data_IF_121413210519
#
_entry.id   IF_121413210519
#
_cell.length_a   1.000
_cell.length_b   1.000
_cell.length_c   1.000
_cell.angle_alpha   90.00
_cell.angle_beta   90.00
_cell.angle_gamma   90.00
#
_symmetry.space_group_name_H-M   'P 1'
#
loop_
_entity.id
_entity.type
_entity.pdbx_description
1 polymer ?
#
# COMPACT_ATOMS: atom_id res chain seq x y z
N UNK A 1 48.29 -23.67 -20.06
CA UNK A 1 46.94 -22.49 -19.58
C UNK A 1 46.03 -24.07 -18.88
N UNK A 2 46.48 -23.56 -17.39
CA UNK A 2 45.93 -24.65 -16.91
C UNK A 2 44.16 -25.03 -16.66
N UNK A 3 43.48 -26.30 -16.22
CA UNK A 3 42.25 -26.54 -15.73
C UNK A 3 41.64 -25.57 -15.03
N UNK A 4 42.81 -24.51 -13.66
CA UNK A 4 42.22 -24.06 -13.12
C UNK A 4 41.68 -22.44 -13.55
N UNK A 5 42.27 -21.86 -14.28
CA UNK A 5 41.37 -20.49 -15.14
C UNK A 5 39.85 -20.84 -15.93
N UNK A 6 39.67 -21.98 -16.42
CA UNK A 6 37.86 -22.84 -16.25
C UNK A 6 37.51 -22.66 -15.36
N UNK A 7 38.04 -23.44 -14.25
CA UNK A 7 37.28 -23.83 -12.96
C UNK A 7 37.07 -22.58 -12.06
N UNK A 8 37.76 -21.37 -12.79
CA UNK A 8 37.73 -20.01 -11.87
C UNK A 8 36.12 -18.98 -12.45
N UNK A 9 36.62 -19.62 -13.97
CA UNK A 9 35.36 -18.99 -14.99
C UNK A 9 34.13 -19.76 -14.55
N UNK A 10 33.92 -20.85 -14.45
CA UNK A 10 32.65 -21.76 -13.76
C UNK A 10 31.79 -21.24 -12.32
N UNK A 11 33.04 -20.73 -11.45
CA UNK A 11 32.85 -20.14 -10.58
C UNK A 11 32.10 -19.05 -10.40
N UNK A 12 32.96 -18.28 -11.19
CA UNK A 12 32.37 -16.82 -11.44
C UNK A 12 31.34 -16.61 -12.55
N UNK A 13 30.25 -17.60 -13.22
CA UNK A 13 29.46 -17.99 -13.54
C UNK A 13 28.25 -18.36 -13.05
N UNK A 14 28.75 -19.04 -12.39
CA UNK A 14 27.80 -19.58 -10.94
C UNK A 14 27.17 -18.78 -9.92
N UNK A 15 28.19 -17.95 -9.72
CA UNK A 15 27.98 -16.83 -8.62
C UNK A 15 27.10 -15.36 -9.63
N UNK A 16 27.55 -15.04 -10.53
CA UNK A 16 26.80 -14.19 -11.20
C UNK A 16 24.83 -14.95 -11.50
N UNK A 17 24.93 -15.99 -11.55
CA UNK A 17 23.36 -16.47 -11.80
C UNK A 17 23.02 -16.13 -10.63
N UNK A 18 23.64 -16.92 -8.92
CA UNK A 18 23.04 -16.69 -7.88
C UNK A 18 22.76 -15.05 -7.36
N UNK A 19 23.62 -14.52 -7.68
CA UNK A 19 22.94 -12.98 -7.79
C UNK A 19 22.23 -12.32 -8.83
N UNK A 20 21.83 -12.47 -9.69
CA UNK A 20 20.86 -12.35 -10.49
C UNK A 20 19.59 -13.11 -9.74
N UNK A 21 19.30 -14.16 -9.52
CA UNK A 21 18.53 -14.28 -8.41
C UNK A 21 18.00 -14.28 -7.12
N UNK A 22 19.30 -13.80 -6.61
CA UNK A 22 18.32 -12.81 -5.45
C UNK A 22 18.49 -11.68 -5.74
N UNK A 23 18.65 -10.63 -6.86
CA UNK A 23 18.12 -9.27 -6.97
C UNK A 23 17.24 -9.61 -8.10
N UNK A 24 16.35 -10.57 -8.81
CA UNK A 24 15.07 -11.07 -8.64
C UNK A 24 14.14 -11.19 -7.69
N UNK A 25 14.70 -12.19 -6.67
CA UNK A 25 13.51 -12.29 -6.00
C UNK A 25 13.63 -11.07 -4.63
N UNK A 26 14.87 -10.35 -4.29
CA UNK A 26 14.32 -8.55 -3.72
C UNK A 26 13.50 -7.46 -4.37
N UNK A 27 13.71 -8.07 -5.60
CA UNK A 27 12.55 -7.01 -7.04
C UNK A 27 11.43 -7.48 -6.65
N UNK A 28 10.87 -8.76 -6.84
CA UNK A 28 9.97 -9.34 -6.45
C UNK A 28 9.13 -8.70 -4.80
N UNK A 29 10.10 -8.86 -4.00
CA UNK A 29 9.61 -8.90 -2.46
C UNK A 29 9.48 -7.67 -2.56
N UNK A 30 10.31 -6.66 -2.99
CA UNK A 30 9.98 -5.05 -3.06
C UNK A 30 8.95 -4.67 -3.78
N UNK A 31 8.54 -5.56 -4.83
CA UNK A 31 7.41 -5.17 -5.67
C UNK A 31 5.53 -5.56 -4.99
N UNK A 32 5.99 -6.86 -4.26
CA UNK A 32 5.20 -6.97 -3.45
C UNK A 32 4.84 -6.28 -2.34
N UNK A 33 5.35 -5.49 -2.03
CA UNK A 33 5.27 -5.05 -0.56
C UNK A 33 5.08 -3.62 -0.96
N UNK A 34 5.60 -2.67 -2.03
CA UNK A 34 5.28 -1.49 -2.75
C UNK A 34 3.87 -1.48 -2.58
N UNK A 35 3.57 -0.14 -2.81
CA UNK A 35 2.54 0.63 -2.47
C UNK A 35 1.49 0.22 -3.96
N UNK A 36 1.88 0.18 -4.90
CA UNK A 36 0.64 0.04 -5.98
C UNK A 36 0.19 -1.67 -5.85
N UNK A 37 1.02 -2.79 -4.72
CA UNK A 37 0.47 -4.26 -5.02
C UNK A 37 -0.52 -3.82 -3.62
N UNK A 38 -0.27 -2.86 -2.80
CA UNK A 38 -1.37 -2.70 -1.54
C UNK A 38 -1.83 -2.03 -1.89
N UNK A 39 -2.59 -0.95 -2.93
CA UNK A 39 -3.09 -0.88 -3.36
C UNK A 39 -4.41 -1.54 -4.49
N UNK A 40 -3.87 -1.89 -5.39
CA UNK A 40 -4.46 -3.25 -6.20
C UNK A 40 -4.97 -4.37 -5.88
N UNK A 41 -4.30 -4.37 -4.27
CA UNK A 41 -5.17 -5.79 -3.04
C UNK A 41 -6.01 -4.79 -2.60
N UNK A 42 -6.50 -3.43 -2.26
CA UNK A 42 -7.35 -2.99 -1.59
C UNK A 42 -8.56 -2.76 -2.70
N UNK A 43 -8.26 -3.10 -4.18
CA UNK A 43 -8.99 -1.97 -4.83
C UNK A 43 -9.02 -2.85 -6.12
N UNK A 44 -9.62 -4.44 -5.99
CA UNK A 44 -9.23 -5.43 -7.32
C UNK A 44 -10.00 -5.20 -8.31
N UNK A 45 -10.91 -4.29 -8.16
CA UNK A 45 -12.16 -3.99 -9.39
C UNK A 45 -11.51 -2.96 -10.25
N UNK A 46 -10.88 -1.57 -9.63
CA UNK A 46 -10.60 -0.48 -10.47
C UNK A 46 -9.21 -0.83 -11.44
N UNK A 47 -9.21 0.15 -12.33
CA UNK A 47 -8.21 0.23 -13.11
C UNK A 47 -6.66 1.35 -13.05
N UNK A 48 -5.54 0.34 -12.42
CA UNK A 48 -4.59 1.11 -12.19
C UNK A 48 -3.32 1.25 -13.31
N UNK A 49 -2.79 2.30 -13.60
CA UNK A 49 -1.73 2.56 -14.80
C UNK A 49 -0.74 3.64 -13.85
N UNK A 50 0.30 2.95 -14.68
CA UNK A 50 1.46 3.80 -14.67
C UNK A 50 1.90 5.03 -15.35
N UNK A 51 1.89 6.48 -15.62
CA UNK A 51 1.82 7.18 -16.21
C UNK A 51 3.55 7.24 -16.81
N UNK A 52 3.46 7.01 -18.47
CA UNK A 52 5.04 7.36 -19.26
C UNK A 52 5.24 8.61 -18.85
N UNK A 53 6.03 8.88 -18.06
CA UNK A 53 6.46 9.92 -17.44
C UNK A 53 8.53 10.03 -17.38
N UNK A 54 8.89 11.18 -17.72
CA UNK A 54 10.84 10.70 -17.44
C UNK A 54 10.83 10.53 -15.69
N UNK A 55 10.21 10.20 -14.59
CA UNK A 55 10.14 9.80 -13.32
C UNK A 55 9.91 8.37 -13.39
N UNK A 56 9.78 7.43 -14.19
CA UNK A 56 9.10 6.18 -14.89
C UNK A 56 9.22 5.23 -13.39
N UNK A 57 8.08 4.87 -12.72
CA UNK A 57 8.26 4.23 -11.28
C UNK A 57 7.28 4.53 -10.45
N UNK A 58 7.25 5.85 -10.00
CA UNK A 58 6.96 6.75 -8.64
C UNK A 58 5.90 6.75 -8.76
N UNK A 59 4.81 6.82 -10.12
CA UNK A 59 3.65 7.24 -10.50
C UNK A 59 2.71 6.43 -10.40
N UNK A 60 1.20 6.07 -9.83
CA UNK A 60 0.22 5.52 -10.17
C UNK A 60 -0.81 5.81 -10.27
N UNK A 61 -2.22 5.91 -11.82
CA UNK A 61 -3.50 6.29 -11.29
C UNK A 61 -4.07 5.34 -10.99
N UNK A 62 -5.33 5.65 -10.35
CA UNK A 62 -6.52 4.76 -10.08
C UNK A 62 -7.35 5.61 -10.82
N UNK A 63 -7.98 4.71 -11.82
CA UNK A 63 -9.61 4.94 -12.43
C UNK A 63 -10.26 3.97 -11.57
N UNK A 64 -11.83 4.66 -10.87
CA UNK A 64 -12.57 4.29 -10.41
C UNK A 64 -13.24 3.44 -10.94
N UNK A 65 -13.47 1.83 -11.23
CA UNK A 65 -14.53 1.44 -11.77
C UNK A 65 -16.14 0.68 -11.21
N UNK A 66 -17.18 1.51 -11.21
CA UNK A 66 -18.37 1.17 -10.90
C UNK A 66 -19.15 -0.12 -11.82
N UNK A 67 -20.12 -0.75 -11.90
CA UNK A 67 -21.13 -1.75 -12.59
C UNK A 67 -21.45 -0.38 -13.53
N UNK A 68 -21.73 0.33 -13.35
CA UNK A 68 -22.11 1.40 -14.84
C UNK A 68 -20.74 1.60 -15.67
N UNK A 69 -19.68 2.04 -15.61
CA UNK A 69 -18.25 2.03 -15.83
C UNK A 69 -17.36 2.50 -15.36
N UNK A 70 -16.33 3.09 -15.97
CA UNK A 70 -15.05 3.99 -15.38
C UNK A 70 -15.73 5.45 -15.15
N UNK A 71 -15.26 5.95 -13.71
CA UNK A 71 -15.49 7.36 -13.87
C UNK A 71 -14.47 8.23 -14.09
N UNK A 72 -14.46 9.23 -14.74
CA UNK A 72 -13.64 10.58 -15.20
C UNK A 72 -12.86 10.95 -14.54
N UNK A 73 -12.86 10.61 -13.14
CA UNK A 73 -12.21 11.38 -11.78
C UNK A 73 -11.38 10.62 -11.25
N UNK A 74 -9.62 10.11 -11.44
CA UNK A 74 -8.85 9.56 -11.20
C UNK A 74 -8.39 9.85 -9.93
N UNK A 75 -7.96 8.74 -9.05
CA UNK A 75 -6.88 8.89 -7.73
C UNK A 75 -5.25 9.41 -8.16
N UNK A 76 -4.60 9.89 -8.21
CA UNK A 76 -3.40 9.61 -8.43
C UNK A 76 -2.21 9.66 -7.11
N UNK A 77 -1.05 8.76 -7.24
CA UNK A 77 -0.35 8.05 -5.93
C UNK A 77 1.24 8.62 -6.50
N UNK A 78 1.82 9.16 -5.99
CA UNK A 78 3.21 9.26 -6.06
C UNK A 78 3.68 8.52 -4.82
N UNK A 79 4.76 7.64 -5.12
CA UNK A 79 5.27 6.88 -3.88
C UNK A 79 6.79 7.70 -3.71
N UNK A 80 7.29 7.84 -2.72
CA UNK A 80 8.25 8.98 -2.34
C UNK A 80 9.08 7.60 -1.40
N UNK A 81 8.39 6.32 -1.32
CA UNK A 81 9.04 5.96 -0.33
C UNK A 81 10.01 6.02 1.04
N UNK A 82 10.86 6.05 0.66
CA UNK A 82 11.51 6.40 2.91
C UNK A 82 12.29 8.12 2.06
N UNK A 83 12.13 8.80 1.17
CA UNK A 83 12.81 9.77 0.80
C UNK A 83 11.57 11.13 1.63
N UNK A 84 12.44 12.13 1.70
CA UNK A 84 11.08 13.39 2.30
C UNK A 84 10.69 13.91 0.89
N UNK A 85 9.82 14.76 1.72
CA UNK A 85 8.94 15.42 0.44
C UNK A 85 9.45 16.73 0.16
N UNK A 86 9.71 17.01 -1.27
CA UNK A 86 11.30 18.22 -1.33
C UNK A 86 9.83 19.29 -2.19
N UNK A 87 9.81 20.36 -2.30
CA UNK A 87 8.77 21.34 -2.62
C UNK A 87 8.90 21.04 -4.00
N UNK A 88 9.83 20.47 -4.83
CA UNK A 88 9.60 19.88 -6.31
C UNK A 88 9.36 18.72 -6.54
N UNK A 89 9.00 18.20 -5.83
CA UNK A 89 8.32 16.85 -5.62
C UNK A 89 6.59 17.42 -6.08
N UNK A 90 6.02 18.65 -4.54
CA UNK A 90 5.32 18.59 -4.53
C UNK A 90 4.54 19.68 -6.38
N UNK A 91 5.69 20.06 -6.59
CA UNK A 91 5.39 20.89 -8.29
C UNK A 91 4.84 20.00 -9.37
N UNK A 92 6.02 18.83 -9.32
CA UNK A 92 5.76 17.49 -10.28
C UNK A 92 4.35 17.15 -9.59
N UNK A 93 4.04 16.73 -8.85
CA UNK A 93 2.57 16.29 -8.21
C UNK A 93 1.33 17.29 -8.77
N UNK A 94 1.81 18.72 -8.63
CA UNK A 94 0.74 19.39 -9.76
C UNK A 94 0.84 19.55 -10.60
N UNK A 95 1.26 19.55 -11.49
CA UNK A 95 1.47 19.03 -12.66
C UNK A 95 1.65 17.76 -13.08
N UNK A 96 1.26 16.62 -12.50
CA UNK A 96 0.98 15.47 -13.16
C UNK A 96 -0.81 15.78 -12.57
N UNK A 97 -1.32 16.22 -11.38
CA UNK A 97 -2.40 16.72 -11.19
C UNK A 97 -3.39 17.36 -12.34
N UNK A 98 -3.14 18.73 -13.33
CA UNK A 98 -3.20 19.05 -14.28
C UNK A 98 -3.25 18.41 -15.59
N UNK A 99 -2.69 17.80 -16.16
CA UNK A 99 -2.77 16.43 -16.73
C UNK A 99 -2.84 15.39 -16.67
N UNK A 100 -3.91 15.01 -15.78
CA UNK A 100 -4.86 13.78 -15.62
C UNK A 100 -5.99 14.83 -15.04
N UNK A 101 -6.51 15.74 -14.85
CA UNK A 101 -7.77 16.38 -14.50
C UNK A 101 -7.95 16.19 -13.31
N UNK A 102 -7.48 16.12 -12.12
CA UNK A 102 -7.72 15.40 -10.74
C UNK A 102 -6.63 16.27 -9.72
N UNK A 103 -7.72 16.43 -8.88
CA UNK A 103 -7.80 17.19 -7.55
C UNK A 103 -7.33 16.19 -6.15
N UNK A 104 -7.38 14.89 -6.57
CA UNK A 104 -6.82 13.64 -5.53
C UNK A 104 -5.46 13.36 -5.91
N UNK A 105 -4.51 14.30 -5.58
CA UNK A 105 -3.53 13.83 -5.86
C UNK A 105 -2.67 13.78 -4.34
N UNK A 106 -2.00 12.27 -3.93
CA UNK A 106 -1.63 11.56 -2.83
C UNK A 106 -0.32 11.38 -3.00
N UNK A 107 0.44 11.99 -2.09
CA UNK A 107 2.15 11.82 -2.21
C UNK A 107 2.19 11.01 -0.90
N UNK A 108 2.86 9.90 -1.16
CA UNK A 108 3.25 9.11 -0.24
C UNK A 108 4.57 8.39 0.52
N UNK A 109 4.89 8.88 1.72
CA UNK A 109 6.43 9.10 2.07
C UNK A 109 5.91 8.48 3.86
N UNK A 110 6.94 7.77 4.22
CA UNK A 110 6.75 7.99 5.74
C UNK A 110 7.39 8.83 6.67
N UNK A 111 7.90 9.58 5.82
CA UNK A 111 9.04 11.15 6.26
C UNK A 111 8.09 12.24 5.69
N UNK A 112 6.84 12.66 6.29
CA UNK A 112 6.29 13.75 5.72
C UNK A 112 6.96 14.95 6.35
N UNK A 113 6.62 16.00 5.62
CA UNK A 113 7.50 17.42 6.02
C UNK A 113 6.98 17.95 7.37
N UNK A 114 7.62 18.69 8.55
CA UNK A 114 7.48 19.37 10.01
C UNK A 114 6.27 19.46 9.98
N UNK A 115 5.93 20.00 8.66
CA UNK A 115 3.94 20.85 9.22
C UNK A 115 3.23 19.76 9.33
N UNK A 116 3.26 18.84 9.01
CA UNK A 116 2.52 17.44 8.95
C UNK A 116 2.18 17.14 10.47
N UNK A 117 1.94 17.68 11.30
CA UNK A 117 2.02 17.61 13.11
C UNK A 117 2.11 15.72 13.40
N UNK A 118 1.03 15.65 12.78
CA UNK A 118 0.11 13.84 13.60
C UNK A 118 1.43 13.33 12.29
N UNK A 119 1.99 13.90 11.78
CA UNK A 119 2.70 12.56 10.96
C UNK A 119 1.77 11.62 10.40
N UNK A 120 0.89 11.69 9.97
CA UNK A 120 -0.07 10.52 9.48
C UNK A 120 -0.46 11.48 8.09
N UNK A 121 -1.21 12.17 8.33
CA UNK A 121 -1.70 13.15 6.79
C UNK A 121 -1.92 14.68 7.47
N UNK A 122 -1.70 15.44 6.17
CA UNK A 122 -1.82 16.72 5.59
C UNK A 122 -1.74 17.10 4.26
N UNK A 123 -1.78 18.19 3.73
CA UNK A 123 -2.01 18.97 2.69
C UNK A 123 -0.90 19.79 2.64
N UNK A 124 -0.01 19.90 1.27
CA UNK A 124 0.44 21.11 1.17
C UNK A 124 0.53 21.39 -0.28
N UNK A 125 0.10 22.62 -0.93
CA UNK A 125 0.11 23.29 -2.34
C UNK A 125 -0.83 22.76 -2.63
N UNK A 126 -2.09 22.49 -2.46
CA UNK A 126 -2.97 21.24 -3.21
C UNK A 126 -2.40 19.85 -3.62
N UNK A 127 -1.74 19.58 -2.43
CA UNK A 127 -1.17 18.07 -2.76
C UNK A 127 -1.73 17.17 -1.88
N UNK A 128 -2.53 16.13 -0.83
CA UNK A 128 -2.38 15.52 -0.05
C UNK A 128 -0.95 14.73 0.27
N UNK A 129 -0.90 14.43 1.42
CA UNK A 129 0.61 13.96 2.09
C UNK A 129 -0.09 12.82 2.99
N UNK A 130 0.19 11.33 2.91
CA UNK A 130 0.01 10.32 3.34
C UNK A 130 1.12 9.59 4.08
N UNK A 131 1.00 9.33 5.23
CA UNK A 131 1.83 8.39 5.61
C UNK A 131 1.33 6.83 4.96
N UNK A 132 2.21 6.00 4.33
CA UNK A 132 1.69 4.79 3.71
C UNK A 132 1.03 3.88 4.72
N UNK A 133 0.59 3.81 6.12
CA UNK A 133 0.06 3.48 7.26
C UNK A 133 -1.40 3.51 6.52
N UNK A 134 -1.94 4.56 6.02
CA UNK A 134 -3.41 5.26 5.87
C UNK A 134 -3.65 5.39 4.65
N UNK A 135 -2.67 5.10 3.65
CA UNK A 135 -3.01 5.85 1.87
C UNK A 135 -4.29 5.22 1.52
N UNK A 136 -4.20 3.55 2.05
CA UNK A 136 -5.71 2.86 1.79
C UNK A 136 -7.15 3.16 2.06
N UNK A 137 -6.68 3.60 3.50
CA UNK A 137 -8.03 4.41 4.04
C UNK A 137 -8.55 5.15 3.81
N UNK A 138 -7.56 6.52 3.46
CA UNK A 138 -7.77 7.60 2.64
C UNK A 138 -8.25 7.58 1.46
N UNK A 139 -7.82 6.50 0.40
CA UNK A 139 -7.79 6.38 -1.22
C UNK A 139 -9.45 5.71 -0.99
N UNK A 140 -9.89 5.11 0.16
CA UNK A 140 -11.42 4.32 -0.19
C UNK A 140 -12.24 5.47 0.87
N UNK A 141 -12.27 6.53 1.30
CA UNK A 141 -12.98 7.28 1.73
C UNK A 141 -13.20 8.17 0.44
N UNK A 142 -11.98 9.06 -0.52
CA UNK A 142 -12.24 9.43 -1.47
C UNK A 142 -12.77 8.73 -2.62
N UNK A 143 -12.30 7.42 -2.60
CA UNK A 143 -13.33 6.85 -3.93
C UNK A 143 -14.96 6.85 -3.72
N UNK A 144 -14.33 6.27 -2.26
CA UNK A 144 -16.83 6.17 -1.94
C UNK A 144 -17.05 7.37 -2.41
N UNK A 145 -16.76 8.51 -1.87
CA UNK A 145 -16.88 9.97 -1.95
C UNK A 145 -17.38 10.42 -3.37
N UNK A 146 -16.44 10.11 -4.40
CA UNK A 146 -15.94 10.30 -5.89
C UNK A 146 -17.63 9.50 -6.47
N UNK A 147 -17.52 8.42 -6.26
CA UNK A 147 -18.89 7.20 -6.73
C UNK A 147 -19.88 7.46 -6.04
N UNK A 148 -20.50 8.67 -4.85
CA UNK A 148 -21.37 9.19 -4.69
C UNK A 148 -21.91 10.60 -5.46
N UNK A 149 -20.52 11.17 -5.68
CA UNK A 149 -20.91 12.71 -6.00
C UNK A 149 -21.40 12.19 -7.05
N UNK A 150 -20.95 11.16 -8.24
CA UNK A 150 -21.09 10.70 -9.36
C UNK A 150 -22.60 10.12 -9.78
N UNK A 151 -23.35 9.15 -8.61
CA UNK A 151 -24.49 9.09 -8.28
C UNK A 151 -25.52 9.84 -8.27
N UNK A 152 -24.97 11.23 -7.45
CA UNK A 152 -25.76 12.32 -7.46
C UNK A 152 -26.16 13.89 -8.19
N UNK A 153 -25.11 13.47 -8.72
CA UNK A 153 -24.75 14.49 -9.78
C UNK A 153 -25.58 14.83 -10.97
N UNK A 154 -26.27 15.63 -11.03
CA UNK A 154 -27.38 15.93 -12.13
C UNK A 154 -27.16 16.04 -13.72
N UNK A 155 -25.60 16.76 -13.26
CA UNK A 155 -24.90 17.62 -14.53
C UNK A 155 -23.42 17.86 -13.94
N UNK A 156 -22.53 17.98 -14.65
CA UNK A 156 -21.04 18.52 -14.73
C UNK A 156 -20.63 19.01 -14.07
N UNK A 157 -21.77 20.68 -13.93
CA UNK A 157 -21.41 21.53 -12.88
C UNK A 157 -21.29 21.29 -11.33
N UNK A 158 -22.56 20.69 -11.65
CA UNK A 158 -22.97 20.00 -10.13
C UNK A 158 -22.21 19.18 -9.45
N UNK A 159 -21.90 18.18 -10.56
CA UNK A 159 -20.41 17.22 -9.82
C UNK A 159 -18.82 17.99 -9.74
N UNK A 160 -18.89 18.92 -10.21
CA UNK A 160 -17.78 19.86 -10.17
C UNK A 160 -17.88 20.54 -8.74
N UNK A 161 -18.99 21.15 -8.09
CA UNK A 161 -19.28 22.21 -7.36
C UNK A 161 -19.11 21.05 -6.27
N UNK A 162 -19.46 20.07 -6.22
CA UNK A 162 -19.61 18.67 -5.36
C UNK A 162 -18.37 17.64 -4.99
N UNK A 163 -17.07 17.89 -6.32
CA UNK A 163 -15.65 17.47 -5.83
C UNK A 163 -14.83 18.20 -5.37
N UNK A 164 -15.23 19.92 -5.33
CA UNK A 164 -14.85 20.85 -4.73
C UNK A 164 -15.18 20.68 -3.14
N UNK A 165 -16.43 20.38 -3.12
CA UNK A 165 -16.79 20.61 -1.15
C UNK A 165 -16.14 19.52 -0.83
N UNK A 166 -16.22 18.28 -1.34
CA UNK A 166 -15.10 16.82 -0.97
C UNK A 166 -13.82 17.61 -0.91
N UNK A 167 -12.96 17.92 -1.55
CA UNK A 167 -12.00 18.59 -1.55
C UNK A 167 -11.60 19.23 -0.09
N UNK A 168 -12.40 20.11 0.26
CA UNK A 168 -12.15 20.36 1.25
C UNK A 168 -12.67 20.34 2.36
N UNK A 169 -13.79 19.02 2.50
CA UNK A 169 -13.90 18.25 3.52
C UNK A 169 -12.65 17.34 3.50
N UNK A 170 -12.20 16.71 2.30
CA UNK A 170 -10.77 16.02 2.96
C UNK A 170 -9.46 16.84 4.06
N UNK A 171 -9.36 18.29 3.50
CA UNK A 171 -8.32 18.67 4.11
C UNK A 171 -9.34 19.69 5.53
N UNK A 172 -9.81 19.28 5.95
CA UNK A 172 -10.61 19.66 7.13
C UNK A 172 -10.50 18.62 8.24
N UNK A 173 -9.62 19.91 9.38
CA UNK A 173 -9.38 18.98 10.40
C UNK A 173 -10.04 17.74 11.25
N UNK A 174 -12.31 18.38 10.58
CA UNK A 174 -12.50 16.66 10.82
C UNK A 174 -12.31 15.35 10.44
N UNK A 175 -12.27 15.81 9.14
CA UNK A 175 -11.58 14.43 8.43
C UNK A 175 -10.31 13.65 9.00
N UNK A 176 -9.39 14.59 9.17
CA UNK A 176 -8.04 14.48 9.70
C UNK A 176 -8.35 13.94 10.82
N UNK A 177 -9.16 14.38 12.07
CA UNK A 177 -9.17 13.74 13.42
C UNK A 177 -9.83 12.53 12.82
N UNK A 178 -10.98 12.25 11.91
CA UNK A 178 -11.41 11.22 11.96
C UNK A 178 -10.86 9.62 11.40
N UNK A 179 -9.71 10.27 10.34
CA UNK A 179 -8.63 9.65 9.91
C UNK A 179 -7.52 9.08 11.09
N UNK A 180 -7.85 9.79 11.91
CA UNK A 180 -6.52 9.53 13.19
C UNK A 180 -7.14 8.24 13.78
N UNK A 181 -8.17 8.83 14.54
CA UNK A 181 -8.85 7.72 15.06
C UNK A 181 -9.65 6.50 14.98
N UNK A 182 -9.28 6.29 13.54
CA UNK A 182 -9.69 4.87 12.72
C UNK A 182 -8.38 4.04 12.37
N UNK A 183 -7.38 5.17 12.29
CA UNK A 183 -6.08 4.32 12.05
C UNK A 183 -5.36 4.25 13.59
N UNK A 184 -6.16 4.65 14.96
CA UNK A 184 -6.01 4.04 16.30
C UNK A 184 -5.99 2.48 16.29
N UNK A 185 -7.64 2.42 16.07
CA UNK A 185 -8.72 1.86 15.99
C UNK A 185 -7.92 0.19 14.92
N UNK A 186 -7.77 0.92 14.01
CA UNK A 186 -7.04 0.00 13.61
C UNK A 186 -5.69 -0.98 14.17
N UNK A 187 -4.78 -0.47 14.30
CA UNK A 187 -3.44 -0.69 15.28
C UNK A 187 -3.76 -1.07 16.55
N UNK A 188 -5.16 -0.93 17.07
CA UNK A 188 -5.56 -1.80 18.33
C UNK A 188 -5.98 -2.92 17.87
N UNK A 189 -6.71 -3.17 16.76
CA UNK A 189 -7.47 -4.29 16.56
C UNK A 189 -6.16 -5.51 15.67
N UNK A 190 -5.52 -4.87 14.95
CA UNK A 190 -4.46 -5.59 14.43
C UNK A 190 -3.38 -5.85 15.75
N UNK A 191 -3.04 -5.01 17.15
CA UNK A 191 -2.22 -5.78 18.10
C UNK A 191 -2.97 -6.31 18.91
N UNK A 192 -4.49 -6.82 18.68
CA UNK A 192 -5.43 -7.79 18.94
C UNK A 192 -4.97 -9.10 18.49
N UNK A 193 -5.36 -9.17 17.27
CA UNK A 193 -5.11 -10.03 16.36
C UNK A 193 -3.87 -11.10 17.07
N UNK A 194 -2.92 -9.95 16.49
CA UNK A 194 -1.12 -10.77 16.47
C UNK A 194 -1.42 -11.74 18.02
N UNK A 195 -1.61 -10.88 18.69
CA UNK A 195 -2.07 -11.26 20.45
C UNK A 195 -3.14 -12.55 20.16
N UNK A 196 -3.75 -12.65 19.59
CA UNK A 196 -4.56 -14.29 19.41
C UNK A 196 -3.62 -14.77 18.74
N UNK A 197 -2.89 -14.89 17.13
CA UNK A 197 -2.02 -15.47 16.75
C UNK A 197 -0.96 -16.11 17.45
N UNK A 198 -0.28 -15.46 18.32
CA UNK A 198 0.46 -15.88 19.24
C UNK A 198 0.24 -17.07 20.12
N UNK A 199 -1.01 -16.95 20.64
CA UNK A 199 -1.62 -17.29 21.60
C UNK A 199 -2.23 -18.94 21.19
N UNK A 200 -2.58 -18.59 19.98
CA UNK A 200 -3.07 -19.87 19.57
C UNK A 200 -1.86 -20.97 18.60
N UNK A 201 -0.57 -20.06 18.56
CA UNK A 201 0.60 -20.60 18.03
C UNK A 201 1.19 -21.82 19.19
N UNK A 202 1.13 -21.08 20.46
CA UNK A 202 1.57 -21.61 21.81
C UNK A 202 0.14 -23.27 22.09
N UNK A 203 -0.74 -22.58 22.31
CA UNK A 203 -1.98 -23.94 22.37
C UNK A 203 -1.73 -25.02 21.21
N UNK A 204 -1.01 -24.73 19.93
CA UNK A 204 -1.18 -25.47 18.95
C UNK A 204 0.30 -26.35 18.99
N UNK A 205 1.48 -25.83 19.94
CA UNK A 205 3.05 -26.23 20.31
C UNK A 205 2.00 -27.35 21.65
N UNK A 206 1.33 -26.80 22.40
CA UNK A 206 1.30 -27.54 24.01
C UNK A 206 0.37 -29.19 23.78
N UNK A 207 -1.09 -28.80 22.60
CA UNK A 207 -1.27 -29.84 22.21
C UNK A 207 -0.80 -30.89 20.95
N UNK A 208 0.11 -30.41 20.72
CA UNK A 208 1.10 -31.45 19.51
C UNK A 208 1.80 -32.21 20.68
N UNK A 209 2.51 -31.77 21.59
CA UNK A 209 2.93 -31.96 22.74
C UNK A 209 2.37 -33.22 23.33
N UNK A 210 0.98 -32.76 24.15
CA UNK A 210 0.32 -33.92 24.51
C UNK A 210 0.28 -35.12 23.59
N UNK A 211 -0.10 -34.56 22.32
CA UNK A 211 -0.74 -35.88 21.69
C UNK A 211 0.57 -36.74 21.31
N UNK A 212 1.62 -36.24 21.08
CA UNK A 212 3.37 -36.94 20.80
C UNK A 212 3.46 -37.76 22.12
N UNK A 213 2.77 -37.21 23.62
CA UNK A 213 3.23 -38.11 24.91
C UNK A 213 2.17 -38.97 24.62
N UNK A 214 1.03 -38.62 24.38
CA UNK A 214 -0.31 -39.93 24.30
C UNK A 214 -0.01 -41.02 23.05
N UNK A 215 0.50 -40.47 22.42
CA UNK A 215 0.87 -41.47 21.60
C UNK A 215 2.02 -42.26 21.64
N UNK A 216 3.05 -41.96 22.70
CA UNK A 216 4.11 -42.69 22.64
C UNK A 216 3.38 -44.09 24.13
N UNK A 217 2.69 -43.53 24.39
CA UNK A 217 2.36 -44.18 25.91
C UNK A 217 1.17 -45.11 25.05
N UNK A 218 0.44 -44.99 24.35
CA UNK A 218 -0.38 -45.96 23.90
C UNK A 218 0.72 -47.00 22.92
N UNK A 219 1.54 -46.77 22.04
CA UNK A 219 2.45 -47.64 21.31
C UNK A 219 2.88 -48.26 22.44
N UNK A 220 3.38 -48.26 23.29
CA UNK A 220 3.82 -49.24 24.30
C UNK A 220 3.31 -50.41 25.26
N UNK A 221 1.93 -49.39 25.29
CA UNK A 221 0.89 -50.24 25.96
C UNK A 221 0.47 -51.55 24.62
N UNK A 222 0.33 -51.26 23.56
CA UNK A 222 0.24 -52.47 22.81
C UNK A 222 1.56 -53.17 21.89
N UNK A 223 2.35 -52.77 22.55
CA UNK A 223 4.01 -53.22 22.18
C UNK A 223 3.72 -54.51 23.87
N UNK A 224 3.29 -54.74 24.95
CA UNK A 224 3.48 -55.31 25.85
C UNK A 224 1.98 -56.44 26.04
N UNK A 225 0.82 -56.03 24.89
CA UNK A 225 -0.16 -57.00 24.69
C UNK A 225 -0.21 -57.73 23.59
#
# INVERSE_FOLDING_TARGET
MSNETRYDDIQVEHFKIGIEDLEMRLKREKSERGLYAILRKAFPDDKFERPKMKMTGKYMVQFIRTPQGTLDTPILYCDKQAEGVTEKDIEKARNCSKKYGTNYVIVVSPNLPRNVKNKLFGEKDGILLAHPSIVVEIAKQIRRAIIEIYRQAENSKDRQAKEEKLYDYIISQNFISNIEKLYILYKNMAKLQNKKEQAYERLWKNRKTIHQIYSAISSEIENIL
#
